data_IF_288264563174
#
_entry.id   IF_288264563174
#
_cell.length_a   1.000
_cell.length_b   1.000
_cell.length_c   1.000
_cell.angle_alpha   90.00
_cell.angle_beta   90.00
_cell.angle_gamma   90.00
#
_symmetry.space_group_name_H-M   'P 1'
#
loop_
_entity.id
_entity.type
_entity.pdbx_description
1 polymer ?
#
# COMPACT_ATOMS: atom_id res chain seq x y z
N UNK A 1 0.26 23.24 -20.63
CA UNK A 1 0.84 23.67 -19.18
C UNK A 1 0.89 21.74 -18.80
N UNK A 2 1.73 20.99 -18.15
CA UNK A 2 1.80 20.03 -17.55
C UNK A 2 1.48 19.74 -16.56
N UNK A 3 0.77 18.51 -15.85
CA UNK A 3 -0.10 18.50 -14.48
C UNK A 3 1.05 17.62 -13.82
N UNK A 4 0.78 17.45 -12.39
CA UNK A 4 1.78 16.00 -11.70
C UNK A 4 0.51 15.42 -11.38
N UNK A 5 0.05 14.59 -11.33
CA UNK A 5 -1.07 13.85 -10.41
C UNK A 5 0.04 12.25 -9.57
N UNK A 6 0.22 12.47 -8.57
CA UNK A 6 1.34 11.28 -8.31
C UNK A 6 0.98 10.68 -6.50
N UNK A 7 0.37 9.53 -6.05
CA UNK A 7 0.35 9.44 -4.82
C UNK A 7 1.57 8.64 -4.04
N UNK A 8 2.18 8.84 -3.46
CA UNK A 8 3.38 8.14 -2.82
C UNK A 8 2.84 7.59 -1.24
N UNK A 9 2.69 6.06 -1.08
CA UNK A 9 1.95 5.59 0.46
C UNK A 9 2.83 4.71 0.52
N UNK A 10 3.49 4.78 2.58
CA UNK A 10 3.72 3.74 2.78
C UNK A 10 2.73 3.12 4.33
N UNK A 11 2.23 2.30 4.86
CA UNK A 11 1.29 1.95 5.57
C UNK A 11 0.94 0.44 5.53
N UNK A 12 -0.19 0.40 6.14
CA UNK A 12 -0.34 -0.76 6.33
C UNK A 12 -2.30 -1.28 5.74
N UNK A 13 -2.94 -2.50 5.45
CA UNK A 13 -3.67 -2.97 4.83
C UNK A 13 -4.47 -2.96 6.01
N UNK A 14 -5.75 -1.91 6.14
CA UNK A 14 -7.14 -2.09 6.82
C UNK A 14 -7.78 -3.17 6.81
N UNK A 15 -8.08 -3.81 5.78
CA UNK A 15 -8.88 -4.59 5.76
C UNK A 15 -8.26 -5.82 4.36
N UNK A 16 -8.67 -6.97 4.13
CA UNK A 16 -8.16 -7.99 3.12
C UNK A 16 -8.69 -7.09 1.87
N UNK A 17 -7.78 -7.31 0.63
CA UNK A 17 -8.20 -7.32 -0.20
C UNK A 17 -9.21 -7.61 -0.70
N UNK A 18 -10.47 -6.85 -1.86
CA UNK A 18 -11.85 -7.74 -2.20
C UNK A 18 -11.36 -7.58 -4.07
N UNK A 19 -11.10 -8.72 -4.14
CA UNK A 19 -11.67 -9.04 -5.61
C UNK A 19 -12.54 -8.91 -6.25
N UNK A 20 -12.97 -8.47 -7.09
CA UNK A 20 -14.07 -8.51 -8.23
C UNK A 20 -13.74 -8.96 -9.63
N UNK A 21 -14.88 -9.20 -10.48
CA UNK A 21 -14.58 -9.00 -11.91
C UNK A 21 -15.31 -8.14 -12.61
N UNK A 22 -15.26 -7.25 -13.60
CA UNK A 22 -16.49 -6.49 -13.91
C UNK A 22 -16.88 -7.16 -15.43
N UNK A 23 -17.74 -6.85 -15.51
CA UNK A 23 -18.78 -7.71 -16.53
C UNK A 23 -18.17 -7.52 -17.70
N UNK A 24 -16.48 -7.13 -18.57
CA UNK A 24 -15.67 -7.46 -19.23
C UNK A 24 -14.64 -8.45 -18.65
N UNK A 25 -15.07 -9.13 -17.45
CA UNK A 25 -14.14 -9.88 -16.92
C UNK A 25 -13.26 -9.74 -16.82
N UNK A 26 -12.77 -8.28 -16.43
CA UNK A 26 -11.49 -7.64 -15.96
C UNK A 26 -11.30 -7.74 -14.56
N UNK A 27 -10.26 -7.93 -13.68
CA UNK A 27 -10.26 -8.27 -12.83
C UNK A 27 -9.83 -6.97 -11.75
N UNK A 28 -10.41 -6.34 -10.72
CA UNK A 28 -10.31 -5.43 -10.23
C UNK A 28 -10.46 -5.62 -8.59
N UNK A 29 -9.28 -4.67 -7.66
CA UNK A 29 -9.48 -4.87 -6.21
C UNK A 29 -9.27 -4.01 -5.38
N UNK A 30 -9.67 -3.34 -4.13
CA UNK A 30 -10.08 -2.63 -3.48
C UNK A 30 -9.66 -3.09 -2.23
N UNK A 31 -8.74 -2.50 -1.55
CA UNK A 31 -8.58 -2.27 -0.19
C UNK A 31 -8.08 -0.82 0.43
N UNK A 32 -7.75 -0.52 1.78
CA UNK A 32 -7.66 0.66 2.00
C UNK A 32 -6.24 0.35 2.60
N UNK A 33 -5.75 1.43 2.74
CA UNK A 33 -4.18 1.76 3.36
C UNK A 33 -4.44 2.63 4.55
N UNK A 34 -3.92 2.67 5.85
CA UNK A 34 -3.54 3.49 7.31
C UNK A 34 -2.49 3.99 7.14
N UNK A 35 -2.30 5.19 6.89
CA UNK A 35 -0.89 6.21 7.47
C UNK A 35 -0.99 6.37 8.66
N UNK A 36 0.12 6.64 9.60
CA UNK A 36 0.03 7.04 10.55
C UNK A 36 0.78 8.40 10.70
N UNK A 37 0.67 9.23 11.84
CA UNK A 37 1.50 10.06 12.17
C UNK A 37 1.29 10.45 13.33
N UNK A 38 2.47 10.80 14.02
CA UNK A 38 3.11 11.18 14.87
C UNK A 38 3.50 12.91 15.40
N UNK A 39 3.51 13.51 16.27
CA UNK A 39 4.05 14.50 16.44
C UNK A 39 3.88 15.13 18.19
N UNK A 40 4.95 15.96 18.18
CA UNK A 40 4.74 16.56 19.97
C UNK A 40 4.11 18.29 19.79
N UNK A 41 3.45 18.55 20.47
CA UNK A 41 3.36 19.88 20.58
C UNK A 41 4.05 20.54 21.43
N UNK A 42 4.22 21.87 21.25
CA UNK A 42 4.88 22.87 22.01
C UNK A 42 5.01 22.73 23.48
N UNK A 43 3.53 21.91 24.31
CA UNK A 43 3.79 21.83 25.68
C UNK A 43 3.99 20.72 25.71
N UNK A 44 4.43 19.26 24.96
CA UNK A 44 5.04 18.45 25.18
C UNK A 44 4.11 17.17 25.01
N UNK A 45 3.04 17.63 24.85
CA UNK A 45 2.14 15.95 24.47
C UNK A 45 2.51 15.52 23.09
N UNK A 46 2.28 14.54 23.34
CA UNK A 46 2.27 13.46 22.24
C UNK A 46 1.01 13.44 21.65
N UNK A 47 1.33 13.73 20.17
CA UNK A 47 -0.31 13.57 19.60
C UNK A 47 0.09 12.28 18.45
N UNK A 48 -0.95 11.95 18.03
CA UNK A 48 -1.46 11.02 16.70
C UNK A 48 -2.68 11.18 15.93
N UNK A 49 -2.07 10.76 14.70
CA UNK A 49 -3.64 10.81 13.45
C UNK A 49 -3.15 9.80 12.23
N UNK A 50 -4.21 9.14 12.44
CA UNK A 50 -4.22 8.04 11.17
C UNK A 50 -5.14 8.43 10.27
N UNK A 51 -4.77 8.45 8.48
CA UNK A 51 -5.24 8.84 7.58
C UNK A 51 -5.42 7.13 6.78
N UNK A 52 -7.13 7.34 6.56
CA UNK A 52 -7.21 6.04 5.67
C UNK A 52 -7.77 6.50 4.35
N UNK A 53 -6.81 5.84 3.17
CA UNK A 53 -6.92 5.81 1.85
C UNK A 53 -7.39 4.68 1.14
N UNK A 54 -8.55 4.91 0.46
CA UNK A 54 -8.68 3.82 -0.54
C UNK A 54 -8.01 3.79 -1.83
N UNK A 55 -7.84 2.32 -2.36
CA UNK A 55 -6.71 2.14 -3.51
C UNK A 55 -7.53 0.53 -3.94
N UNK A 56 -7.28 1.29 -5.33
CA UNK A 56 -8.10 0.50 -6.35
C UNK A 56 -6.72 0.00 -7.27
N UNK A 57 -6.52 -1.60 -7.50
CA UNK A 57 -5.91 -1.96 -8.56
C UNK A 57 -6.55 -2.49 -9.23
N UNK A 58 -6.08 -2.86 -10.34
CA UNK A 58 -6.67 -3.18 -12.02
C UNK A 58 -5.49 -4.16 -12.18
N UNK A 59 -6.53 -5.23 -12.93
CA UNK A 59 -5.48 -6.38 -13.66
C UNK A 59 -4.07 -7.20 -13.10
N UNK A 60 -3.48 -7.17 -13.96
CA UNK A 60 -2.39 -7.86 -13.14
C UNK A 60 -1.80 -7.59 -11.75
N UNK A 61 -2.42 -6.17 -11.77
CA UNK A 61 -1.90 -5.72 -10.14
C UNK A 61 -2.64 -6.14 -9.11
N UNK A 62 -4.21 -6.18 -10.07
CA UNK A 62 -5.50 -6.67 -8.89
C UNK A 62 -5.24 -8.28 -8.34
N UNK A 63 -4.82 -8.89 -9.33
CA UNK A 63 -4.35 -10.28 -8.99
C UNK A 63 -3.45 -10.30 -8.28
N UNK A 64 -2.28 -9.88 -8.13
CA UNK A 64 -1.06 -9.66 -7.47
C UNK A 64 -1.76 -9.48 -5.93
N UNK A 65 -2.33 -8.31 -5.91
CA UNK A 65 -2.59 -7.63 -4.51
C UNK A 65 -3.70 -8.39 -3.34
N UNK A 66 -4.97 -9.77 -4.55
CA UNK A 66 -5.66 -10.37 -4.01
C UNK A 66 -4.81 -11.11 -3.38
N UNK A 67 -3.75 -12.16 -4.34
CA UNK A 67 -2.81 -13.57 -3.88
C UNK A 67 -1.93 -12.96 -2.70
N UNK A 68 -1.84 -12.06 -2.57
CA UNK A 68 -0.61 -11.90 -1.67
C UNK A 68 -0.35 -10.80 -0.36
N UNK A 69 -1.65 -9.93 -0.22
CA UNK A 69 -1.59 -9.05 0.64
C UNK A 69 -3.18 -9.42 1.81
N UNK A 70 -2.91 -9.07 2.80
CA UNK A 70 -3.84 -9.13 3.96
C UNK A 70 -4.06 -7.88 5.06
N UNK A 71 -4.90 -7.93 5.24
CA UNK A 71 -5.06 -6.79 6.35
C UNK A 71 -3.71 -7.26 7.38
N UNK A 72 -3.25 -5.77 7.87
CA UNK A 72 -2.39 -5.14 8.35
C UNK A 72 -0.86 -5.61 7.62
N UNK A 73 -0.28 -5.85 6.38
CA UNK A 73 0.03 -6.01 5.53
C UNK A 73 1.07 -4.63 5.85
N UNK A 74 2.50 -4.26 5.79
CA UNK A 74 3.20 -3.24 5.74
C UNK A 74 3.72 -3.18 3.98
N UNK A 75 2.87 -2.35 3.13
CA UNK A 75 3.15 -2.11 1.77
C UNK A 75 3.57 -0.88 1.85
N UNK A 76 4.29 -0.54 0.54
CA UNK A 76 4.66 0.42 -0.29
C UNK A 76 4.07 0.83 -1.35
N UNK A 77 3.43 1.32 -2.13
CA UNK A 77 2.49 1.53 -3.18
C UNK A 77 2.50 3.20 -3.81
N UNK A 78 2.34 3.27 -4.96
CA UNK A 78 2.56 4.35 -6.09
C UNK A 78 1.02 4.17 -6.64
N UNK A 79 1.00 5.51 -7.24
CA UNK A 79 -0.18 5.58 -8.21
C UNK A 79 -0.77 6.87 -8.51
N UNK A 80 -1.98 7.43 -8.93
CA UNK A 80 -2.19 8.19 -8.66
C UNK A 80 -4.13 8.56 -8.59
N UNK A 81 -4.33 9.65 -8.16
CA UNK A 81 -5.52 10.01 -7.47
C UNK A 81 -6.85 10.02 -8.46
N UNK A 82 -7.62 8.96 -8.85
CA UNK A 82 -8.95 9.36 -9.46
C UNK A 82 -10.34 9.49 -8.63
N UNK A 83 -10.67 10.45 -9.21
CA UNK A 83 -12.53 10.66 -8.51
C UNK A 83 -13.32 10.22 -9.45
N UNK A 84 -14.34 9.65 -8.92
CA UNK A 84 -15.31 8.71 -9.26
C UNK A 84 -16.65 9.21 -8.93
N UNK A 85 -17.43 9.61 -9.72
CA UNK A 85 -18.98 10.09 -9.35
C UNK A 85 -19.77 9.61 -9.87
N UNK A 86 -21.10 9.06 -8.74
CA UNK A 86 -22.08 8.39 -9.34
C UNK A 86 -23.15 9.21 -8.32
N UNK A 87 -24.65 8.62 -8.94
CA UNK A 87 -25.77 9.09 -8.17
C UNK A 87 -26.39 8.18 -6.95
N UNK A 88 -26.52 8.89 -5.82
CA UNK A 88 -27.24 8.27 -5.09
C UNK A 88 -28.45 7.52 -4.72
N UNK A 89 -28.97 7.04 -4.22
CA UNK A 89 -30.34 5.92 -4.40
C UNK A 89 -31.46 7.57 -4.07
N UNK A 90 -31.17 8.70 -3.83
CA UNK A 90 -32.03 9.91 -3.82
C UNK A 90 -32.00 11.23 -4.86
N UNK A 91 -30.93 10.48 -5.73
CA UNK A 91 -30.62 11.59 -6.62
C UNK A 91 -29.61 12.69 -6.55
N UNK A 92 -28.75 12.09 -5.12
CA UNK A 92 -27.85 13.25 -5.03
C UNK A 92 -26.36 12.88 -5.79
N UNK A 93 -25.28 13.74 -6.26
CA UNK A 93 -24.28 13.53 -6.98
C UNK A 93 -23.08 12.64 -5.58
N UNK A 94 -22.80 11.84 -5.71
CA UNK A 94 -21.78 11.38 -4.81
C UNK A 94 -20.63 11.31 -5.40
N UNK A 95 -19.35 11.75 -4.49
CA UNK A 95 -18.24 11.41 -5.25
C UNK A 95 -16.97 10.60 -4.12
N UNK A 96 -16.17 9.97 -5.04
CA UNK A 96 -15.42 9.02 -4.36
C UNK A 96 -13.82 9.63 -4.45
N UNK A 97 -12.40 9.76 -3.93
CA UNK A 97 -11.34 9.95 -4.50
C UNK A 97 -10.51 8.46 -4.30
N UNK A 98 -10.51 7.93 -5.31
CA UNK A 98 -9.56 6.39 -4.79
C UNK A 98 -7.97 7.17 -5.44
N UNK A 99 -7.59 6.19 -5.13
CA UNK A 99 -5.43 5.85 -5.55
C UNK A 99 -5.61 5.08 -6.71
N UNK A 100 -5.28 4.98 -7.62
CA UNK A 100 -5.37 3.92 -9.16
C UNK A 100 -4.04 3.54 -8.41
N UNK A 101 -3.51 1.91 -8.41
CA UNK A 101 -2.34 1.73 -7.95
C UNK A 101 -1.64 1.34 -9.08
N UNK A 102 -0.23 1.81 -9.36
CA UNK A 102 0.42 1.88 -10.58
C UNK A 102 1.65 0.60 -9.71
N UNK A 103 2.09 0.71 -8.83
CA UNK A 103 3.20 -0.11 -8.14
C UNK A 103 3.13 -0.34 -6.48
N UNK A 104 3.75 -1.84 -6.04
CA UNK A 104 3.08 -2.02 -5.06
C UNK A 104 4.92 -3.35 -4.65
N UNK A 105 5.09 -2.66 -3.39
CA UNK A 105 6.14 -3.24 -2.71
C UNK A 105 5.90 -3.90 -1.34
N UNK A 106 6.03 -5.40 -1.21
CA UNK A 106 5.65 -5.64 0.37
C UNK A 106 6.64 -5.62 1.32
N UNK A 107 6.53 -4.22 2.10
CA UNK A 107 7.79 -4.18 3.08
C UNK A 107 8.03 -4.82 4.30
N UNK A 108 7.45 -6.01 4.43
CA UNK A 108 7.16 -6.58 6.18
C UNK A 108 8.09 -7.55 5.39
N UNK A 109 8.93 -8.69 6.79
CA UNK A 109 9.70 -9.41 6.84
C UNK A 109 9.05 -10.37 6.82
N UNK A 110 9.05 -11.52 6.29
CA UNK A 110 8.50 -12.75 5.99
C UNK A 110 8.77 -13.43 7.17
N UNK A 111 8.06 -13.92 8.09
CA UNK A 111 8.15 -14.72 9.17
C UNK A 111 9.25 -15.66 9.04
N UNK A 112 9.36 -16.31 10.24
CA UNK A 112 10.66 -17.37 10.54
C UNK A 112 10.38 -18.83 9.85
N UNK A 113 8.87 -18.88 9.92
CA UNK A 113 8.41 -20.03 9.37
C UNK A 113 7.87 -19.89 8.34
N UNK A 114 7.88 -18.87 7.77
CA UNK A 114 7.75 -18.59 5.94
C UNK A 114 9.27 -18.78 5.64
N UNK A 115 9.96 -18.87 6.04
CA UNK A 115 11.47 -18.32 5.25
C UNK A 115 12.13 -20.04 5.63
N UNK A 116 12.67 -20.35 4.32
CA UNK A 116 13.69 -21.51 3.89
C UNK A 116 14.62 -21.42 4.08
N UNK A 117 15.12 -22.42 5.04
CA UNK A 117 16.64 -22.29 5.34
C UNK A 117 17.76 -22.15 4.86
N UNK A 118 17.35 -22.76 3.79
CA UNK A 118 17.84 -22.81 2.18
C UNK A 118 18.74 -21.53 2.11
N UNK A 119 17.43 -20.11 1.95
CA UNK A 119 17.19 -18.89 1.74
C UNK A 119 18.03 -18.02 2.83
N UNK A 120 17.80 -18.32 3.93
CA UNK A 120 18.74 -17.29 4.82
C UNK A 120 20.28 -17.84 4.39
N UNK A 121 19.92 -19.27 4.32
CA UNK A 121 22.28 -19.59 3.98
C UNK A 121 22.46 -18.76 2.96
N UNK A 122 21.46 -18.29 1.68
CA UNK A 122 22.28 -17.40 0.73
C UNK A 122 22.25 -16.02 0.85
N UNK A 123 21.12 -15.79 1.52
CA UNK A 123 21.01 -14.57 1.71
C UNK A 123 21.72 -13.58 3.00
N UNK A 124 22.44 -14.32 3.84
CA UNK A 124 23.27 -14.06 5.19
C UNK A 124 24.49 -13.70 4.91
N UNK A 125 25.25 -14.49 4.08
CA UNK A 125 26.68 -13.70 3.82
C UNK A 125 26.45 -12.12 2.73
N UNK A 126 25.61 -12.41 1.63
CA UNK A 126 25.49 -10.61 0.90
C UNK A 126 24.77 -9.49 1.85
N UNK A 127 24.05 -10.19 3.01
CA UNK A 127 23.64 -8.99 3.09
C UNK A 127 24.10 -8.61 4.26
N UNK A 128 25.26 -9.30 5.12
CA UNK A 128 26.59 -9.10 5.86
C UNK A 128 27.46 -7.88 5.17
N UNK A 129 27.73 -8.02 3.94
CA UNK A 129 28.47 -7.39 3.06
C UNK A 129 27.91 -5.99 2.46
N UNK A 130 26.47 -6.24 2.25
CA UNK A 130 26.03 -5.02 2.11
C UNK A 130 26.04 -4.28 3.05
N UNK A 131 25.46 -4.57 4.23
CA UNK A 131 25.47 -3.37 5.47
C UNK A 131 26.26 -3.02 5.89
N UNK A 132 27.90 -3.47 5.27
CA UNK A 132 29.00 -2.82 6.59
C UNK A 132 29.09 -1.50 4.87
N UNK A 133 28.45 -1.18 4.09
CA UNK A 133 28.06 -0.28 3.25
C UNK A 133 27.51 0.60 3.89
N UNK A 134 26.86 0.99 4.72
CA UNK A 134 26.51 1.87 4.78
C UNK A 134 25.05 2.74 4.67
N UNK A 135 25.28 1.79 4.58
CA UNK A 135 24.70 2.07 3.92
C UNK A 135 23.86 3.24 4.52
N UNK A 136 23.72 3.10 4.12
CA UNK A 136 23.47 3.33 4.65
C UNK A 136 22.73 4.38 5.28
N UNK A 137 23.09 4.56 5.13
CA UNK A 137 22.75 4.67 5.68
C UNK A 137 21.82 5.92 5.02
N UNK A 138 21.67 5.74 4.58
CA UNK A 138 21.03 6.68 3.91
C UNK A 138 19.97 6.70 4.06
N UNK A 139 19.67 6.73 4.17
CA UNK A 139 18.49 6.69 3.90
C UNK A 139 18.22 7.44 4.67
#
# INVERSE_FOLDING_TARGET
MRSVNKVVLIGNLTRDPELKQTQNGQSVVTFGIATNREWMTQSGEKKKSTEFHEVVAWAKLADICSKYLKKGKLVYLDGYLKTRSWEGETGEKRFRTEIVLQDMIMLEKRKAEDVDEKELLEVAPESETTLTEPDDNTF
#
